data_IF_570477631215
#
_entry.id   IF_570477631215
#
_cell.length_a   1.000
_cell.length_b   1.000
_cell.length_c   1.000
_cell.angle_alpha   90.00
_cell.angle_beta   90.00
_cell.angle_gamma   90.00
#
_symmetry.space_group_name_H-M   'P 1'
#
loop_
_entity.id
_entity.type
_entity.pdbx_description
1 polymer ?
#
# COMPACT_ATOMS: atom_id res chain seq x y z
N UNK A 1 -5.95 3.51 -21.42
CA UNK A 1 -5.12 3.45 -22.52
C UNK A 1 -3.83 2.45 -22.18
N UNK A 2 -2.82 3.94 -22.23
CA UNK A 2 -1.11 3.07 -21.35
C UNK A 2 -1.38 1.23 -20.66
N UNK A 3 -2.16 1.13 -19.78
CA UNK A 3 -1.81 0.02 -19.06
C UNK A 3 -3.15 -1.04 -20.09
N UNK A 4 -3.91 -0.57 -20.42
CA UNK A 4 -4.75 -1.29 -21.38
C UNK A 4 -3.24 -2.06 -22.91
N UNK A 5 -2.85 -1.09 -23.08
CA UNK A 5 -1.41 -1.28 -24.04
C UNK A 5 -0.51 -2.00 -23.54
N UNK A 6 -0.48 -1.69 -22.06
CA UNK A 6 0.71 -3.21 -21.80
C UNK A 6 0.19 -4.97 -21.55
N UNK A 7 -0.96 -4.14 -21.08
CA UNK A 7 -1.63 -6.07 -20.70
C UNK A 7 -1.75 -6.67 -21.84
N UNK A 8 -2.06 -6.02 -22.84
CA UNK A 8 -2.80 -6.66 -24.62
C UNK A 8 -1.07 -6.78 -24.95
N UNK A 9 -0.16 -6.08 -24.97
CA UNK A 9 0.97 -6.82 -25.58
C UNK A 9 1.87 -7.71 -24.99
N UNK A 10 2.05 -7.71 -23.26
CA UNK A 10 2.25 -9.07 -22.47
C UNK A 10 1.62 -10.01 -22.41
N UNK A 11 -0.08 -10.46 -22.39
CA UNK A 11 -0.40 -11.32 -22.58
C UNK A 11 -0.58 -11.83 -23.94
N UNK A 12 -1.10 -11.34 -24.94
CA UNK A 12 -1.74 -11.73 -25.91
C UNK A 12 -0.59 -11.84 -26.90
N UNK A 13 -0.02 -10.52 -27.27
CA UNK A 13 1.66 -10.81 -27.99
C UNK A 13 2.58 -11.43 -27.21
N UNK A 14 2.91 -11.60 -25.82
CA UNK A 14 4.11 -11.68 -25.45
C UNK A 14 5.48 -11.29 -25.37
N UNK A 15 5.38 -9.81 -26.11
CA UNK A 15 7.02 -9.23 -26.82
C UNK A 15 6.64 -7.96 -26.10
N UNK A 16 7.49 -7.44 -26.16
CA UNK A 16 8.62 -6.29 -25.29
C UNK A 16 8.14 -5.32 -26.27
N UNK A 17 7.86 -4.24 -25.64
CA UNK A 17 8.12 -2.63 -26.61
C UNK A 17 8.91 -1.98 -25.69
N UNK A 18 8.83 -1.09 -26.77
CA UNK A 18 9.96 0.60 -26.00
C UNK A 18 8.81 1.65 -26.15
N UNK A 19 9.00 2.70 -25.26
CA UNK A 19 7.70 3.97 -25.69
C UNK A 19 8.76 5.09 -26.10
N UNK A 20 7.55 5.33 -27.12
CA UNK A 20 8.72 6.78 -27.78
C UNK A 20 8.09 7.82 -27.47
N UNK A 21 7.28 8.00 -27.57
CA UNK A 21 6.53 8.97 -26.68
C UNK A 21 5.37 8.74 -25.72
N UNK A 22 5.23 9.71 -24.76
CA UNK A 22 4.45 9.53 -23.82
C UNK A 22 4.12 10.98 -23.37
N UNK A 23 3.05 11.33 -22.81
CA UNK A 23 2.22 12.60 -23.14
C UNK A 23 0.73 12.46 -22.29
N UNK A 24 0.14 13.61 -21.96
CA UNK A 24 -0.94 13.26 -21.35
C UNK A 24 -2.04 12.91 -22.41
N UNK A 25 -1.67 12.91 -23.82
CA UNK A 25 -2.92 13.32 -24.52
C UNK A 25 -1.83 12.18 -25.69
N UNK A 26 -0.75 11.74 -25.87
CA UNK A 26 -0.17 11.04 -26.92
C UNK A 26 0.52 9.80 -26.44
N UNK A 27 0.57 8.64 -27.00
CA UNK A 27 1.06 7.45 -26.34
C UNK A 27 1.48 6.57 -27.58
N UNK A 28 3.05 6.91 -28.00
CA UNK A 28 3.50 5.97 -29.13
C UNK A 28 4.90 4.38 -28.41
N UNK A 29 4.38 3.68 -29.25
CA UNK A 29 5.09 2.61 -28.66
C UNK A 29 5.59 1.15 -29.81
N UNK A 30 7.01 0.65 -30.10
CA UNK A 30 7.73 0.35 -31.18
C UNK A 30 7.93 -1.22 -30.40
N UNK A 31 8.37 -1.70 -31.27
CA UNK A 31 9.33 -3.09 -31.00
C UNK A 31 10.49 -2.82 -30.44
N UNK A 32 11.25 -3.44 -29.18
CA UNK A 32 12.24 -3.64 -29.10
C UNK A 32 13.45 -3.32 -29.65
N UNK A 33 13.12 -4.29 -30.61
CA UNK A 33 14.19 -5.02 -31.87
C UNK A 33 13.29 -3.75 -33.05
N UNK A 34 14.51 -3.10 -33.46
CA UNK A 34 14.78 -1.98 -34.44
C UNK A 34 14.52 -2.08 -35.72
N UNK A 35 14.22 -3.75 -36.18
CA UNK A 35 13.92 -4.12 -37.79
C UNK A 35 12.55 -4.60 -37.57
N UNK A 36 12.12 -4.27 -36.40
CA UNK A 36 10.56 -5.23 -36.53
C UNK A 36 9.84 -3.62 -36.62
N UNK A 37 8.29 -3.72 -37.58
CA UNK A 37 7.93 -2.19 -37.58
C UNK A 37 6.75 -2.06 -36.69
N UNK A 38 6.86 -2.80 -35.47
CA UNK A 38 5.69 -3.33 -34.58
C UNK A 38 5.50 -1.21 -34.36
N UNK A 39 4.35 -0.90 -34.17
CA UNK A 39 3.88 0.27 -33.65
C UNK A 39 2.44 0.33 -33.09
N UNK A 40 2.42 0.91 -31.63
CA UNK A 40 1.40 1.36 -31.60
C UNK A 40 1.38 2.71 -30.96
N UNK A 41 0.59 3.72 -31.97
CA UNK A 41 -0.12 5.43 -31.30
C UNK A 41 -1.34 5.43 -31.11
N UNK A 42 -1.46 5.49 -29.93
CA UNK A 42 -2.61 6.27 -29.23
C UNK A 42 -2.61 7.68 -29.26
N UNK A 43 -3.96 8.73 -29.35
CA UNK A 43 -3.85 10.03 -29.08
C UNK A 43 -4.93 10.16 -28.80
N UNK A 44 -5.58 10.85 -27.76
CA UNK A 44 -6.78 11.85 -27.01
C UNK A 44 -6.57 12.80 -28.43
N UNK A 45 -7.59 13.78 -28.80
CA UNK A 45 -8.20 14.41 -30.29
C UNK A 45 -7.97 15.85 -28.89
N UNK A 46 -7.73 17.05 -29.45
CA UNK A 46 -8.02 18.30 -28.79
C UNK A 46 -9.01 18.76 -28.09
N UNK A 47 -10.09 18.13 -28.39
CA UNK A 47 -11.43 18.04 -27.87
C UNK A 47 -12.42 17.44 -27.57
N UNK A 48 -11.37 15.63 -27.20
CA UNK A 48 -11.92 14.71 -27.09
C UNK A 48 -11.40 14.19 -25.62
N UNK A 49 -12.07 13.93 -24.70
CA UNK A 49 -11.75 13.32 -23.32
C UNK A 49 -11.44 11.92 -23.47
N UNK A 50 -11.71 11.11 -24.59
CA UNK A 50 -11.01 9.92 -24.90
C UNK A 50 -9.96 8.96 -25.70
N UNK A 51 -9.19 8.18 -25.27
CA UNK A 51 -8.29 7.54 -26.30
C UNK A 51 -8.86 6.87 -27.46
N UNK A 52 -8.26 7.41 -28.56
CA UNK A 52 -8.22 6.42 -29.93
C UNK A 52 -6.75 6.19 -30.38
N UNK A 53 -6.82 4.89 -30.68
CA UNK A 53 -6.15 3.73 -31.55
C UNK A 53 -6.15 4.74 -32.54
N UNK A 54 -5.06 5.61 -33.36
CA UNK A 54 -4.64 6.02 -34.46
C UNK A 54 -4.25 5.32 -35.46
N UNK A 55 -3.31 4.18 -34.79
CA UNK A 55 -1.82 3.38 -35.70
C UNK A 55 -1.99 2.44 -34.88
N UNK A 56 -2.19 0.95 -35.63
CA UNK A 56 -1.43 -0.48 -35.56
C UNK A 56 -0.33 -1.22 -36.24
N UNK A 57 0.55 -1.57 -36.35
CA UNK A 57 1.03 -2.44 -36.97
C UNK A 57 1.89 -3.46 -36.48
N UNK A 58 1.61 -4.43 -37.02
CA UNK A 58 1.60 -5.98 -35.96
C UNK A 58 3.43 -6.40 -36.25
N UNK A 59 3.70 -7.02 -35.21
CA UNK A 59 5.14 -7.98 -34.97
C UNK A 59 5.49 -8.44 -36.43
N UNK A 60 6.45 -8.24 -37.05
CA UNK A 60 6.95 -9.36 -38.10
C UNK A 60 8.32 -9.91 -37.38
N UNK A 61 8.73 -9.81 -36.05
CA UNK A 61 10.23 -10.74 -35.70
C UNK A 61 9.58 -11.99 -35.00
N UNK A 62 9.81 -12.87 -35.35
CA UNK A 62 9.69 -14.13 -34.14
C UNK A 62 10.13 -13.75 -32.80
N UNK A 63 9.12 -14.76 -32.41
CA UNK A 63 9.49 -14.79 -30.85
C UNK A 63 11.14 -16.62 -30.85
N UNK A 64 12.22 -16.02 -30.74
CA UNK A 64 12.86 -17.05 -30.86
C UNK A 64 13.48 -17.15 -29.45
N UNK A 65 13.14 -16.75 -28.22
CA UNK A 65 13.35 -17.41 -26.82
C UNK A 65 12.55 -15.90 -25.93
N UNK A 66 11.92 -17.16 -25.06
CA UNK A 66 11.13 -15.65 -24.08
C UNK A 66 12.26 -15.31 -22.74
N UNK A 67 12.46 -13.93 -23.37
CA UNK A 67 13.41 -13.44 -22.04
C UNK A 67 12.98 -13.52 -20.68
N UNK A 68 13.53 -14.22 -19.67
CA UNK A 68 13.68 -14.17 -18.31
C UNK A 68 12.55 -13.14 -17.72
N UNK A 69 12.71 -11.78 -18.05
CA UNK A 69 12.09 -10.69 -17.62
C UNK A 69 11.60 -9.93 -18.60
N UNK A 70 10.45 -9.88 -18.45
CA UNK A 70 9.53 -9.07 -19.18
C UNK A 70 9.45 -7.50 -18.85
N UNK A 71 10.06 -6.77 -20.40
CA UNK A 71 10.17 -5.11 -19.84
C UNK A 71 9.16 -4.27 -18.98
N UNK A 72 8.06 -4.61 -19.34
CA UNK A 72 7.34 -3.97 -19.36
C UNK A 72 6.15 -4.12 -18.36
N UNK A 73 6.46 -5.78 -17.52
CA UNK A 73 5.80 -6.31 -16.41
C UNK A 73 6.60 -5.50 -15.31
N UNK A 74 6.18 -4.31 -15.25
CA UNK A 74 6.61 -3.35 -14.17
C UNK A 74 5.54 -3.51 -12.41
N UNK A 75 6.47 -3.31 -11.58
CA UNK A 75 5.44 -3.10 -10.28
C UNK A 75 4.44 -2.67 -9.85
N UNK A 76 3.91 -1.38 -10.58
CA UNK A 76 2.61 -1.02 -11.06
C UNK A 76 1.63 -1.34 -11.18
N UNK A 77 2.38 -2.06 -13.01
CA UNK A 77 1.23 -3.18 -13.51
C UNK A 77 0.97 -4.67 -12.80
N UNK A 78 2.07 -4.90 -11.80
CA UNK A 78 1.45 -5.88 -11.40
C UNK A 78 0.63 -5.76 -10.11
N UNK A 79 0.96 -4.51 -9.40
CA UNK A 79 0.01 -3.59 -8.23
C UNK A 79 -1.36 -4.21 -9.10
N UNK A 80 -1.57 -3.56 -10.12
CA UNK A 80 -3.12 -3.34 -10.70
C UNK A 80 -3.35 -4.66 -10.88
N UNK A 81 -2.98 -5.69 -11.15
CA UNK A 81 -3.27 -7.01 -12.14
C UNK A 81 -3.79 -7.97 -10.36
N UNK A 82 -2.91 -7.78 -9.57
CA UNK A 82 -2.63 -8.40 -8.38
C UNK A 82 -3.67 -7.77 -7.52
N UNK A 83 -3.94 -6.32 -7.73
CA UNK A 83 -5.04 -5.32 -6.44
C UNK A 83 -6.34 -6.28 -5.72
N UNK A 84 -6.87 -7.04 -6.55
CA UNK A 84 -8.07 -7.84 -5.71
C UNK A 84 -7.94 -8.50 -4.96
N UNK A 85 -6.62 -9.54 -5.46
CA UNK A 85 -5.86 -10.56 -4.45
C UNK A 85 -5.22 -10.25 -2.98
N UNK A 86 -4.81 -9.09 -3.32
CA UNK A 86 -4.02 -8.52 -2.31
C UNK A 86 -4.43 -8.04 -1.07
N UNK A 87 -5.70 -7.04 -1.87
CA UNK A 87 -6.98 -5.89 -1.20
C UNK A 87 -7.86 -6.85 -0.09
N UNK A 88 -8.08 -8.35 -0.79
CA UNK A 88 -8.83 -9.22 -0.07
C UNK A 88 -7.93 -10.46 1.48
N UNK A 89 -6.87 -10.17 0.90
CA UNK A 89 -5.82 -11.11 1.81
C UNK A 89 -4.91 -9.83 1.92
N UNK A 90 -4.48 -9.02 2.95
CA UNK A 90 -3.11 -8.14 3.05
C UNK A 90 -2.04 -9.12 3.59
N UNK A 91 -2.21 -10.30 4.00
CA UNK A 91 -0.82 -11.34 4.40
C UNK A 91 -0.04 -11.76 2.71
N UNK A 92 -1.09 -11.86 1.80
CA UNK A 92 -0.58 -12.13 0.67
C UNK A 92 1.04 -12.27 0.40
N UNK A 93 1.61 -13.59 0.55
CA UNK A 93 3.09 -13.21 0.13
C UNK A 93 4.02 -12.77 -1.27
N UNK A 94 4.67 -12.58 -0.80
CA UNK A 94 5.54 -11.78 -2.49
C UNK A 94 5.71 -13.09 -3.00
N UNK A 95 6.20 -14.42 -2.29
CA UNK A 95 6.58 -15.94 -3.14
C UNK A 95 5.10 -15.84 -4.15
N UNK A 96 4.24 -16.02 -3.60
CA UNK A 96 2.73 -16.44 -4.45
C UNK A 96 2.53 -14.79 -5.39
N UNK A 97 2.83 -13.56 -4.95
CA UNK A 97 2.69 -12.85 -6.38
C UNK A 97 3.31 -13.54 -7.39
N UNK A 98 4.43 -14.29 -7.59
CA UNK A 98 5.86 -14.41 -7.94
C UNK A 98 5.32 -15.90 -9.12
N UNK A 99 4.13 -16.73 -7.83
CA UNK A 99 3.93 -17.92 -8.96
C UNK A 99 2.79 -17.45 -9.16
N UNK A 100 2.17 -16.79 -9.26
CA UNK A 100 0.47 -16.15 -9.46
C UNK A 100 0.89 -15.43 -10.97
N UNK A 101 2.26 -14.71 -11.11
CA UNK A 101 2.57 -13.89 -12.43
C UNK A 101 3.03 -14.91 -13.31
N UNK A 102 4.00 -16.03 -13.17
CA UNK A 102 4.80 -16.81 -13.55
C UNK A 102 3.80 -17.45 -14.40
N UNK A 103 2.90 -18.16 -13.80
CA UNK A 103 1.58 -18.66 -14.22
C UNK A 103 0.71 -18.35 -15.15
N UNK A 104 0.53 -16.93 -15.07
CA UNK A 104 -0.49 -16.09 -15.78
C UNK A 104 0.70 -15.60 -17.62
N UNK A 105 1.66 -14.90 -16.99
CA UNK A 105 1.96 -13.82 -17.59
C UNK A 105 3.52 -14.81 -18.03
N UNK A 106 3.57 -15.96 -17.69
CA UNK A 106 5.25 -17.02 -18.00
C UNK A 106 6.10 -16.47 -17.86
N UNK A 107 6.29 -15.65 -17.19
CA UNK A 107 7.88 -14.75 -17.29
C UNK A 107 8.30 -15.02 -15.67
N UNK A 108 9.27 -14.96 -15.38
CA UNK A 108 9.87 -14.27 -13.91
C UNK A 108 9.52 -13.38 -13.45
N UNK A 109 9.71 -12.74 -11.95
CA UNK A 109 9.53 -11.68 -11.74
C UNK A 109 10.74 -11.57 -9.94
N UNK A 110 11.10 -10.60 -10.26
CA UNK A 110 12.14 -10.61 -8.77
C UNK A 110 11.17 -10.46 -7.89
N UNK A 111 11.75 -10.64 -6.55
CA UNK A 111 11.43 -10.81 -5.35
C UNK A 111 10.85 -9.06 -4.58
N UNK A 112 12.05 -8.51 -5.09
CA UNK A 112 11.64 -7.19 -4.86
C UNK A 112 10.99 -6.57 -5.79
N UNK A 113 10.07 -6.94 -6.79
CA UNK A 113 9.13 -6.43 -7.52
C UNK A 113 8.16 -6.73 -6.87
N UNK A 114 7.83 -7.69 -6.75
CA UNK A 114 6.90 -8.90 -6.25
C UNK A 114 6.22 -7.76 -5.22
N UNK A 115 7.44 -7.68 -4.16
CA UNK A 115 7.19 -7.17 -3.17
C UNK A 115 6.67 -5.60 -3.28
N UNK A 116 7.43 -4.81 -4.44
CA UNK A 116 7.37 -3.32 -4.42
C UNK A 116 5.28 -3.46 -5.05
N UNK A 117 5.63 -4.51 -5.51
CA UNK A 117 4.09 -4.53 -6.10
C UNK A 117 3.15 -4.76 -5.24
N UNK A 118 3.62 -5.65 -4.45
CA UNK A 118 2.36 -5.75 -2.95
C UNK A 118 2.25 -4.08 -2.40
N UNK A 119 3.52 -3.47 -1.96
CA UNK A 119 3.28 -2.00 -1.50
C UNK A 119 2.12 -0.91 -1.97
N UNK A 120 2.46 -1.11 -3.84
CA UNK A 120 1.75 -0.47 -4.22
C UNK A 120 0.14 -0.87 -3.90
N UNK A 121 -0.05 -1.59 -4.70
CA UNK A 121 -1.77 -2.42 -4.07
C UNK A 121 -2.28 -2.34 -2.60
N UNK A 122 -1.40 -2.20 -1.84
CA UNK A 122 -1.87 -1.90 -0.31
C UNK A 122 -1.87 0.01 0.00
N UNK A 123 -1.07 0.38 -0.92
CA UNK A 123 -1.15 1.43 -0.88
C UNK A 123 -2.51 1.98 -1.72
N UNK A 124 -2.95 1.70 -2.97
CA UNK A 124 -3.78 2.15 -3.44
C UNK A 124 -4.84 1.90 -2.56
N UNK A 125 -5.47 0.56 -1.65
CA UNK A 125 -6.39 0.88 -1.09
C UNK A 125 -6.51 1.41 -0.12
N UNK A 126 -5.62 1.86 1.06
CA UNK A 126 -5.14 2.02 2.51
C UNK A 126 -4.24 4.04 2.43
N UNK A 127 -3.28 4.24 1.56
CA UNK A 127 -3.13 5.42 1.25
C UNK A 127 -1.85 4.77 1.68
N UNK A 128 -0.66 5.67 2.17
CA UNK A 128 0.73 6.14 1.96
C UNK A 128 0.21 6.07 3.80
N UNK A 129 1.34 5.59 4.37
CA UNK A 129 1.64 5.76 5.88
C UNK A 129 2.05 7.39 6.26
N UNK A 130 2.48 7.91 5.27
CA UNK A 130 2.24 9.58 5.72
C UNK A 130 0.86 10.09 5.65
N UNK A 131 0.26 9.89 4.82
CA UNK A 131 -1.48 10.11 5.09
C UNK A 131 -1.85 9.79 6.50
N UNK A 132 -1.65 8.28 6.68
CA UNK A 132 -2.60 7.98 7.92
C UNK A 132 -2.03 8.22 9.24
N UNK A 133 -0.59 9.08 9.40
CA UNK A 133 -0.44 9.53 10.56
C UNK A 133 -0.71 12.07 10.34
N UNK A 134 -0.73 11.97 9.47
CA UNK A 134 -1.64 12.89 8.87
C UNK A 134 -2.94 12.84 9.47
N UNK A 135 -3.41 12.05 9.24
CA UNK A 135 -5.09 11.73 9.72
C UNK A 135 -4.98 11.01 11.23
N UNK A 136 -4.32 10.95 11.80
CA UNK A 136 -4.12 10.05 13.53
C UNK A 136 -5.36 11.16 14.03
N UNK A 137 -4.68 11.99 14.19
CA UNK A 137 -5.76 13.45 15.43
C UNK A 137 -7.11 13.06 14.85
N UNK A 138 -7.53 13.29 13.60
CA UNK A 138 -9.01 13.36 13.25
C UNK A 138 -9.70 12.42 13.28
N UNK A 139 -9.13 11.00 13.49
CA UNK A 139 -9.44 9.54 13.61
C UNK A 139 -9.39 9.29 15.17
N UNK A 140 -8.62 9.88 16.02
CA UNK A 140 -8.92 10.11 17.65
C UNK A 140 -10.03 10.76 18.10
N UNK A 141 -10.40 12.07 17.25
CA UNK A 141 -10.75 12.79 17.82
C UNK A 141 -12.51 11.89 17.52
N UNK A 142 -12.64 11.97 15.80
CA UNK A 142 -13.94 10.90 16.00
C UNK A 142 -13.79 10.12 16.80
N UNK A 143 -13.16 9.31 17.51
CA UNK A 143 -13.03 7.61 18.30
C UNK A 143 -13.61 8.39 19.36
N UNK A 144 -12.94 9.80 20.20
CA UNK A 144 -13.85 9.69 21.62
C UNK A 144 -15.38 10.69 20.90
N UNK A 145 -15.27 11.72 19.52
CA UNK A 145 -16.95 11.78 19.87
C UNK A 145 -17.96 10.60 19.91
N UNK A 146 -17.24 9.76 18.98
CA UNK A 146 -18.61 8.30 19.14
C UNK A 146 -18.32 7.75 20.55
N UNK A 147 -17.10 7.61 21.02
CA UNK A 147 -17.60 7.12 22.88
C UNK A 147 -17.56 8.17 23.64
N UNK A 148 -18.13 8.86 24.24
CA UNK A 148 -18.12 9.75 25.29
C UNK A 148 -17.72 9.97 26.23
N UNK A 149 -16.98 10.45 27.17
CA UNK A 149 -15.99 10.25 28.05
C UNK A 149 -14.51 9.41 27.82
N UNK A 150 -14.72 9.48 26.44
CA UNK A 150 -12.70 9.32 25.95
C UNK A 150 -11.86 9.68 26.49
N UNK A 151 -11.23 9.48 26.73
CA UNK A 151 -9.66 11.05 26.25
C UNK A 151 -8.85 10.18 25.34
N UNK A 152 -7.93 11.28 24.72
CA UNK A 152 -6.89 11.12 23.96
C UNK A 152 -5.89 12.15 24.12
N UNK A 153 -4.25 11.76 24.23
CA UNK A 153 -3.32 13.30 24.04
C UNK A 153 -2.18 12.86 23.17
N UNK A 154 -2.17 13.58 21.95
CA UNK A 154 -0.79 13.40 20.95
C UNK A 154 -0.02 14.58 21.53
N UNK A 155 1.53 13.82 21.15
CA UNK A 155 3.00 14.75 21.51
C UNK A 155 3.55 14.64 20.62
N UNK A 156 3.80 16.24 19.57
CA UNK A 156 4.49 16.17 18.39
C UNK A 156 5.79 16.79 18.98
N UNK A 157 6.59 16.83 17.87
CA UNK A 157 7.88 18.05 17.96
C UNK A 157 7.78 18.21 16.38
N UNK A 158 8.80 19.15 15.79
CA UNK A 158 9.17 19.88 15.18
C UNK A 158 10.39 18.91 14.24
N UNK A 159 9.36 18.50 13.20
CA UNK A 159 10.87 18.36 12.83
C UNK A 159 12.14 18.97 12.41
N UNK A 160 13.29 18.26 12.55
CA UNK A 160 14.64 19.31 12.21
C UNK A 160 14.70 19.10 10.67
N UNK A 161 14.55 18.30 10.07
CA UNK A 161 14.72 18.00 8.29
C UNK A 161 14.10 18.52 7.71
N UNK A 162 12.74 18.58 7.90
CA UNK A 162 11.76 19.34 6.96
C UNK A 162 11.04 20.13 7.56
N UNK A 163 11.09 21.56 7.18
CA UNK A 163 10.18 22.98 8.02
C UNK A 163 8.60 22.29 7.90
N UNK A 164 8.28 22.82 9.06
CA UNK A 164 6.60 22.54 8.86
C UNK A 164 5.94 21.45 8.82
N UNK A 165 7.09 20.70 9.11
CA UNK A 165 6.26 18.94 9.66
C UNK A 165 6.56 18.73 10.83
N UNK A 166 5.60 17.74 11.06
CA UNK A 166 5.64 17.24 13.04
C UNK A 166 6.04 15.94 12.52
N UNK A 167 6.67 15.26 13.85
CA UNK A 167 6.73 14.41 14.18
C UNK A 167 6.26 13.86 14.96
N UNK A 168 5.47 12.49 15.07
CA UNK A 168 4.69 12.22 16.63
C UNK A 168 5.58 11.77 17.26
N UNK A 169 5.27 12.07 18.54
CA UNK A 169 6.44 11.61 19.80
C UNK A 169 5.77 10.66 20.70
N UNK A 170 4.35 10.29 20.79
CA UNK A 170 3.54 9.53 21.69
C UNK A 170 2.12 9.94 21.21
N UNK A 171 1.10 8.98 21.11
CA UNK A 171 0.08 8.88 20.99
C UNK A 171 -0.64 8.12 22.37
N UNK A 172 -1.47 8.35 23.10
CA UNK A 172 -2.41 7.72 24.12
C UNK A 172 -4.04 8.19 23.92
N UNK A 173 -4.63 6.78 24.47
CA UNK A 173 -6.17 6.85 23.96
C UNK A 173 -6.59 5.88 25.51
N UNK A 174 -7.60 6.11 25.90
CA UNK A 174 -8.42 5.75 26.51
C UNK A 174 -10.07 6.18 26.21
N UNK A 175 -10.60 4.81 25.98
CA UNK A 175 -11.97 4.78 26.04
C UNK A 175 -13.16 4.83 27.23
N UNK A 176 -13.75 6.26 27.27
CA UNK A 176 -14.78 6.70 27.87
C UNK A 176 -15.25 5.23 29.18
N UNK A 177 -15.86 4.17 28.46
CA UNK A 177 -16.09 3.21 29.15
C UNK A 177 -15.17 2.68 30.03
N UNK A 178 -14.03 2.36 29.17
CA UNK A 178 -12.62 1.85 30.02
C UNK A 178 -12.60 2.78 31.17
N UNK A 179 -12.46 4.35 31.65
CA UNK A 179 -12.28 5.06 32.15
C UNK A 179 -13.41 4.81 33.16
N UNK A 180 -14.28 4.74 32.74
CA UNK A 180 -15.42 4.57 34.13
C UNK A 180 -15.67 3.56 35.07
N UNK A 181 -15.29 2.18 34.19
CA UNK A 181 -14.88 1.03 34.69
C UNK A 181 -13.84 0.75 35.52
N UNK A 182 -12.74 2.05 35.45
CA UNK A 182 -11.40 1.58 35.73
C UNK A 182 -11.30 1.61 37.62
N UNK A 183 -12.28 2.52 37.91
CA UNK A 183 -12.47 2.26 39.86
C UNK A 183 -12.73 1.28 40.17
N UNK A 184 -13.65 0.08 39.49
CA UNK A 184 -14.23 -1.02 39.77
C UNK A 184 -13.45 -2.38 39.58
N UNK A 185 -12.49 -2.22 38.92
CA UNK A 185 -11.48 -3.19 38.73
C UNK A 185 -10.70 -3.34 39.75
N UNK A 186 -9.92 -4.54 39.86
CA UNK A 186 -9.09 -5.13 40.71
C UNK A 186 -7.73 -4.37 40.71
N UNK A 187 -6.83 -3.77 41.97
CA UNK A 187 -5.85 -2.46 41.61
C UNK A 187 -4.18 -3.23 41.09
N UNK A 188 -4.50 -3.98 40.07
CA UNK A 188 -3.44 -4.58 39.44
C UNK A 188 -3.69 -4.12 38.10
N UNK A 189 -2.96 -3.34 37.55
CA UNK A 189 -2.28 -2.76 36.20
C UNK A 189 -1.32 -3.78 35.38
N UNK A 190 -1.69 -4.43 34.05
CA UNK A 190 -0.99 -5.52 33.31
C UNK A 190 -0.74 -4.61 32.29
N UNK A 191 0.89 -4.22 31.45
CA UNK A 191 1.21 -3.49 31.16
C UNK A 191 1.74 -4.56 30.44
N UNK A 192 1.36 -4.91 28.64
CA UNK A 192 1.91 -5.59 27.48
C UNK A 192 2.50 -4.59 26.42
N UNK A 193 3.51 -4.64 25.88
CA UNK A 193 3.96 -4.39 24.74
C UNK A 193 4.17 -5.06 23.47
N UNK A 194 3.94 -4.23 22.45
CA UNK A 194 4.53 -4.95 21.06
C UNK A 194 5.62 -3.82 20.46
N UNK A 195 6.60 -4.50 19.60
CA UNK A 195 7.50 -3.52 19.45
C UNK A 195 7.16 -3.39 17.68
N UNK A 196 7.16 -1.85 17.03
CA UNK A 196 6.78 -2.11 15.29
C UNK A 196 7.83 -2.13 14.81
N UNK A 197 7.21 -3.21 13.96
CA UNK A 197 8.30 -3.95 12.87
C UNK A 197 7.82 -3.42 11.80
N UNK A 198 6.89 -2.29 11.25
CA UNK A 198 7.21 -1.53 9.77
C UNK A 198 7.86 -0.35 9.52
N UNK A 199 7.46 0.65 8.73
CA UNK A 199 8.16 1.26 7.93
C UNK A 199 8.71 2.13 9.16
N UNK A 200 7.94 2.51 10.31
CA UNK A 200 8.04 3.19 11.36
C UNK A 200 8.28 2.69 12.18
N UNK A 201 9.11 2.45 13.35
CA UNK A 201 9.86 2.16 14.48
C UNK A 201 9.38 2.55 16.01
N UNK A 202 9.14 1.89 16.66
CA UNK A 202 8.53 2.32 17.70
C UNK A 202 7.74 1.39 18.97
N UNK A 203 7.35 1.32 19.99
CA UNK A 203 6.50 0.44 20.95
C UNK A 203 5.01 1.13 20.91
N UNK A 204 3.94 0.43 20.82
CA UNK A 204 2.81 0.05 21.21
C UNK A 204 2.60 -0.56 22.29
N UNK A 205 1.77 -0.06 23.49
CA UNK A 205 1.81 -0.48 24.80
C UNK A 205 0.35 -0.54 25.35
N UNK A 206 -0.20 -1.33 25.68
CA UNK A 206 -1.48 -1.95 26.35
C UNK A 206 -1.29 -1.67 27.71
N UNK A 207 -2.01 -0.98 28.48
CA UNK A 207 -2.50 -1.18 30.07
C UNK A 207 -3.61 -1.97 29.98
N UNK A 208 -4.04 -2.80 30.99
CA UNK A 208 -5.30 -3.24 30.79
C UNK A 208 -5.56 -3.61 32.40
N UNK A 209 -7.00 -3.32 32.98
CA UNK A 209 -7.41 -3.70 34.77
C UNK A 209 -8.35 -4.93 34.10
N UNK A 210 -8.16 -5.89 34.91
CA UNK A 210 -9.22 -7.05 34.66
C UNK A 210 -10.21 -6.61 36.15
N UNK A 211 -11.57 -7.18 36.12
CA UNK A 211 -12.62 -6.97 37.03
C UNK A 211 -12.99 -8.62 36.48
N UNK A 212 -14.01 -9.81 37.11
CA UNK A 212 -14.22 -10.57 36.83
C UNK A 212 -15.38 -10.85 35.62
N UNK A 213 -16.18 -9.29 35.15
CA UNK A 213 -16.42 -8.96 34.14
C UNK A 213 -16.17 -8.11 32.82
N UNK A 214 -14.94 -7.63 33.10
CA UNK A 214 -14.59 -6.60 31.66
C UNK A 214 -13.08 -6.36 32.10
N UNK A 215 -12.69 -6.11 30.81
CA UNK A 215 -10.78 -5.67 30.69
C UNK A 215 -10.93 -3.94 30.13
N UNK A 216 -10.26 -3.70 31.05
CA UNK A 216 -9.89 -1.82 30.91
C UNK A 216 -9.02 -2.17 29.87
N UNK A 217 -8.86 -1.17 28.71
CA UNK A 217 -7.75 -1.17 28.02
C UNK A 217 -7.48 0.37 27.63
N UNK A 218 -6.22 0.76 28.05
CA UNK A 218 -5.77 1.82 27.43
C UNK A 218 -4.34 1.81 26.28
N UNK A 219 -4.45 2.17 25.66
CA UNK A 219 -3.38 2.02 23.86
C UNK A 219 -2.45 3.54 24.63
N UNK A 220 -0.65 3.05 24.40
CA UNK A 220 0.21 4.03 24.50
C UNK A 220 0.70 3.52 23.19
N UNK A 221 1.48 4.30 22.27
CA UNK A 221 1.85 4.58 21.25
C UNK A 221 3.40 5.69 21.57
N UNK A 222 4.24 4.64 21.59
CA UNK A 222 5.99 5.54 21.44
C UNK A 222 6.81 5.39 20.65
N UNK A 223 7.71 7.04 20.80
CA UNK A 223 8.68 6.90 19.69
C UNK A 223 8.66 6.27 18.29
N UNK A 224 7.94 6.91 17.63
CA UNK A 224 8.01 6.59 15.94
C UNK A 224 8.88 7.16 14.84
N UNK A 225 10.01 6.25 15.29
CA UNK A 225 11.28 6.66 14.05
C UNK A 225 10.87 6.02 12.98
N UNK A 226 11.08 7.25 11.65
CA UNK A 226 11.30 6.37 10.73
C UNK A 226 12.41 4.94 10.52
N UNK A 227 12.21 3.96 10.11
CA UNK A 227 12.99 3.26 9.78
C UNK A 227 13.15 3.01 8.21
N UNK A 228 14.44 3.18 7.47
CA UNK A 228 14.78 2.66 6.64
C UNK A 228 14.70 1.21 6.25
N UNK A 229 13.56 0.63 6.41
CA UNK A 229 13.34 -0.68 5.95
C UNK A 229 11.99 -1.46 6.02
N UNK A 230 11.25 -1.85 4.88
CA UNK A 230 10.48 -2.69 4.62
C UNK A 230 9.97 -3.54 5.66
N UNK A 231 8.33 -3.03 6.27
CA UNK A 231 7.48 -3.96 6.35
C UNK A 231 6.03 -2.93 6.78
N UNK A 232 4.86 -4.09 6.25
CA UNK A 232 3.71 -3.48 6.47
C UNK A 232 2.75 -3.69 7.98
N UNK A 233 2.34 -2.69 8.63
CA UNK A 233 1.41 -3.18 9.89
C UNK A 233 0.21 -2.33 9.18
N UNK A 234 -0.92 -3.66 8.71
CA UNK A 234 -2.78 -3.30 9.54
C UNK A 234 -2.28 -2.99 10.63
N UNK A 235 -3.25 -1.80 11.22
CA UNK A 235 -3.85 -1.77 12.15
C UNK A 235 -5.34 -2.13 12.44
N UNK A 236 -5.55 -3.21 12.81
CA UNK A 236 -6.77 -4.06 12.92
C UNK A 236 -7.28 -3.65 14.57
N UNK A 237 -8.32 -2.46 14.46
CA UNK A 237 -8.44 -2.45 15.50
C UNK A 237 -10.19 -3.48 15.58
N UNK A 238 -9.56 -4.35 16.08
CA UNK A 238 -11.02 -6.02 16.00
C UNK A 238 -11.28 -5.36 17.86
N UNK A 239 -12.27 -4.43 17.95
CA UNK A 239 -13.07 -4.68 19.16
C UNK A 239 -13.74 -5.78 19.20
N UNK A 240 -13.31 -6.74 19.68
CA UNK A 240 -14.00 -8.00 20.27
C UNK A 240 -14.70 -7.69 21.29
N UNK A 241 -16.25 -6.88 21.57
CA UNK A 241 -17.22 -6.76 22.35
C UNK A 241 -17.48 -8.53 22.27
N UNK A 242 -16.42 -9.12 23.93
CA UNK A 242 -17.69 -10.60 24.57
C UNK A 242 -18.58 -9.98 25.22
#
# INVERSE_FOLDING_TARGET
MKEAIKHWSTLSLQRQFKVVKSSPRTYDVRCVRSECPFRVYASMGKWQDFWEVKKIVEHTCLLEQLEPQHRNLSAGFIANYMYPLIVDNPSYEPKSIICAVEEEFKYKISYNKAYRAKQKALQMRWGTYEASYHNMPALLHTICLRNPGSYYELKTYPCAQKLGKQVLQRSFLALGACIEVFPHCRPVICIDGIFLTGRYKGTMEFSSRRSEKFICRAMLLNNLVAASTNYTMSINLTLKLQ
#
